data_IF_221276909494
#
_entry.id   IF_221276909494
#
_cell.length_a   1.000
_cell.length_b   1.000
_cell.length_c   1.000
_cell.angle_alpha   90.00
_cell.angle_beta   90.00
_cell.angle_gamma   90.00
#
_symmetry.space_group_name_H-M   'P 1'
#
loop_
_entity.id
_entity.type
_entity.pdbx_description
1 polymer ?
#
# COMPACT_ATOMS: atom_id res chain seq x y z
N UNK A 1 61.30 28.69 12.12
CA UNK A 1 60.17 27.88 11.69
C UNK A 1 60.57 27.54 10.24
N UNK A 2 61.59 26.50 10.44
CA UNK A 2 61.39 24.91 10.19
C UNK A 2 61.87 24.40 8.55
N UNK A 3 62.89 24.48 8.59
CA UNK A 3 63.89 23.34 7.52
C UNK A 3 63.24 22.73 6.09
N UNK A 4 63.46 23.34 4.98
CA UNK A 4 63.12 22.84 3.96
C UNK A 4 64.51 21.36 3.71
N UNK A 5 64.58 20.42 3.79
CA UNK A 5 65.28 19.43 2.70
C UNK A 5 65.08 18.57 2.55
N UNK A 6 64.33 18.51 0.85
CA UNK A 6 65.45 17.81 -0.11
C UNK A 6 65.69 15.85 0.00
N UNK A 7 64.41 15.40 -1.38
CA UNK A 7 65.14 14.41 -1.86
C UNK A 7 64.17 13.68 -3.08
N UNK A 8 64.78 13.95 -3.99
CA UNK A 8 64.98 13.07 -4.90
C UNK A 8 64.30 12.04 -5.00
N UNK A 9 63.82 11.79 -6.47
CA UNK A 9 64.28 11.69 -7.96
C UNK A 9 63.88 11.33 -9.29
N UNK A 10 63.70 11.58 -10.18
CA UNK A 10 62.99 11.66 -11.90
C UNK A 10 63.07 10.23 -12.35
N UNK A 11 62.28 9.87 -12.87
CA UNK A 11 62.63 9.23 -14.36
C UNK A 11 61.05 8.40 -14.66
N UNK A 12 60.35 9.34 -15.97
CA UNK A 12 59.31 8.43 -16.76
C UNK A 12 59.77 7.59 -17.78
N UNK A 13 58.42 7.33 -18.64
CA UNK A 13 58.66 6.53 -19.50
C UNK A 13 58.19 4.89 -19.30
N UNK A 14 57.63 4.21 -20.37
CA UNK A 14 56.74 4.68 -21.45
C UNK A 14 56.39 2.72 -21.76
N UNK A 15 54.95 2.69 -22.54
CA UNK A 15 54.11 1.43 -22.91
C UNK A 15 54.88 -0.01 -22.62
N UNK A 16 53.65 -1.00 -22.60
CA UNK A 16 52.53 -1.09 -24.09
C UNK A 16 52.28 -2.38 -23.82
N UNK A 17 51.10 -2.61 -24.01
CA UNK A 17 50.00 -3.89 -24.46
C UNK A 17 50.89 -4.90 -25.01
N UNK A 18 49.84 -6.59 -24.71
CA UNK A 18 50.24 -7.58 -25.53
C UNK A 18 51.07 -8.52 -25.67
N UNK A 19 51.09 -9.71 -25.29
CA UNK A 19 50.88 -10.24 -25.81
C UNK A 19 50.23 -12.14 -25.02
N UNK A 20 48.73 -12.78 -25.82
CA UNK A 20 48.25 -13.61 -26.49
C UNK A 20 48.11 -14.33 -24.79
N UNK A 21 46.82 -14.98 -24.79
CA UNK A 21 46.13 -16.39 -24.40
C UNK A 21 46.63 -16.97 -25.29
N UNK A 22 47.26 -18.56 -25.00
CA UNK A 22 45.98 -19.44 -25.34
C UNK A 22 45.70 -21.06 -24.58
N UNK A 23 44.27 -21.55 -24.11
CA UNK A 23 43.66 -22.71 -24.38
C UNK A 23 43.66 -22.98 -23.00
N UNK A 24 42.31 -23.35 -22.37
CA UNK A 24 41.57 -24.09 -21.92
C UNK A 24 41.24 -25.64 -22.62
N UNK A 25 41.37 -26.54 -21.84
CA UNK A 25 40.25 -27.38 -21.63
C UNK A 25 39.60 -28.17 -20.52
N UNK A 26 39.11 -28.24 -19.88
CA UNK A 26 38.55 -29.83 -19.44
C UNK A 26 38.97 -29.84 -17.86
N UNK A 27 38.66 -30.24 -16.53
CA UNK A 27 37.18 -31.07 -16.78
C UNK A 27 36.43 -30.12 -15.67
N UNK A 28 34.98 -30.15 -15.96
CA UNK A 28 34.14 -30.65 -14.61
C UNK A 28 33.41 -31.90 -13.91
N UNK A 29 33.74 -32.12 -12.96
CA UNK A 29 32.49 -33.01 -12.46
C UNK A 29 31.74 -32.07 -11.22
N UNK A 30 30.34 -31.64 -11.04
CA UNK A 30 29.74 -31.81 -10.59
C UNK A 30 29.66 -32.16 -8.88
N UNK A 31 28.94 -31.19 -8.50
CA UNK A 31 28.04 -30.72 -7.25
C UNK A 31 27.56 -29.50 -7.03
N UNK A 32 26.17 -29.72 -7.21
CA UNK A 32 25.63 -28.14 -6.54
C UNK A 32 25.32 -28.96 -5.16
N UNK A 33 24.17 -28.12 -4.44
CA UNK A 33 24.07 -26.28 -4.39
C UNK A 33 24.18 -26.08 -3.06
N UNK A 34 25.16 -25.53 -2.09
CA UNK A 34 24.87 -25.15 -0.66
C UNK A 34 23.95 -23.93 -1.44
N UNK A 35 22.67 -23.72 -1.52
CA UNK A 35 21.96 -23.23 -1.12
C UNK A 35 21.52 -22.75 0.04
N UNK A 36 22.32 -21.59 0.08
CA UNK A 36 22.10 -20.89 1.98
C UNK A 36 20.62 -20.28 1.85
N UNK A 37 19.82 -21.40 2.37
CA UNK A 37 18.63 -21.01 2.95
C UNK A 37 19.05 -20.00 4.11
N UNK A 38 19.13 -18.86 3.90
CA UNK A 38 19.05 -17.72 4.94
C UNK A 38 17.57 -17.56 4.74
N UNK A 39 16.84 -17.96 6.08
CA UNK A 39 15.43 -17.89 6.20
C UNK A 39 15.16 -16.44 5.96
N UNK A 40 14.80 -16.25 4.63
CA UNK A 40 14.25 -14.88 4.90
C UNK A 40 13.23 -14.83 6.11
N UNK A 41 13.39 -14.22 7.39
CA UNK A 41 12.10 -13.92 7.95
C UNK A 41 11.23 -13.39 7.67
N UNK A 42 10.04 -14.18 6.97
CA UNK A 42 8.59 -13.93 6.56
C UNK A 42 8.41 -12.20 7.36
N UNK A 43 8.41 -11.71 7.05
CA UNK A 43 8.23 -9.99 7.39
C UNK A 43 6.70 -10.71 7.45
N UNK A 44 6.22 -10.28 8.49
CA UNK A 44 4.69 -10.09 8.42
C UNK A 44 4.30 -8.98 7.40
N UNK A 45 3.29 -9.53 6.52
CA UNK A 45 3.50 -8.83 5.77
C UNK A 45 2.38 -7.90 5.95
N UNK A 46 2.66 -6.59 5.79
CA UNK A 46 2.31 -4.88 6.00
C UNK A 46 1.03 -5.31 5.19
N UNK A 47 0.06 -6.08 5.83
CA UNK A 47 -1.65 -6.12 5.63
C UNK A 47 -1.69 -4.45 5.80
N UNK A 48 -2.16 -3.63 4.76
CA UNK A 48 -2.34 -2.11 5.00
C UNK A 48 -3.54 -2.48 6.12
N UNK A 49 -2.83 -1.99 7.17
CA UNK A 49 -3.46 -1.52 8.63
C UNK A 49 -4.87 -0.84 7.77
N UNK A 50 -5.61 -0.92 7.16
CA UNK A 50 -7.32 -0.66 6.98
C UNK A 50 -7.80 0.24 8.35
N UNK A 51 -8.09 1.32 8.29
CA UNK A 51 -8.63 2.35 8.97
C UNK A 51 -9.60 1.58 10.41
N UNK A 52 -10.08 0.96 9.91
CA UNK A 52 -11.13 -0.06 10.22
C UNK A 52 -11.64 -1.15 10.04
N UNK A 53 -11.81 -1.91 11.48
CA UNK A 53 -12.51 -3.40 10.89
C UNK A 53 -13.54 -3.99 9.75
N UNK A 54 -13.10 -4.97 9.19
CA UNK A 54 -14.38 -5.79 7.99
C UNK A 54 -15.29 -5.34 8.62
N UNK A 55 -16.19 -5.32 9.86
CA UNK A 55 -17.67 -5.53 10.15
C UNK A 55 -17.75 -3.63 10.39
N UNK A 56 -17.14 -2.79 10.60
CA UNK A 56 -17.49 -1.33 10.34
C UNK A 56 -17.29 -1.20 8.73
N UNK A 57 -16.65 -1.56 8.08
CA UNK A 57 -17.18 -1.54 6.47
C UNK A 57 -18.21 -2.02 6.17
N UNK A 58 -18.57 -3.13 6.52
CA UNK A 58 -20.22 -3.93 6.38
C UNK A 58 -21.74 -2.60 6.98
N UNK A 59 -20.90 -2.26 8.02
CA UNK A 59 -21.60 -0.89 8.62
C UNK A 59 -22.06 0.08 7.87
N UNK A 60 -20.91 0.59 7.41
CA UNK A 60 -20.73 1.62 6.52
C UNK A 60 -21.80 1.41 5.27
N UNK A 61 -21.35 0.54 4.72
CA UNK A 61 -21.60 -0.03 2.95
C UNK A 61 -23.66 -0.23 3.80
N UNK A 62 -23.79 -0.75 4.54
CA UNK A 62 -26.08 -0.45 5.11
C UNK A 62 -26.13 0.88 5.46
N UNK A 63 -25.53 1.50 6.05
CA UNK A 63 -25.60 3.48 6.10
C UNK A 63 -25.33 3.94 5.02
N UNK A 64 -24.69 3.82 4.05
CA UNK A 64 -25.11 4.25 2.66
C UNK A 64 -26.18 3.62 2.02
N UNK A 65 -26.43 2.60 2.01
CA UNK A 65 -27.81 1.76 1.53
C UNK A 65 -29.08 1.94 2.05
N UNK A 66 -28.62 2.86 3.34
CA UNK A 66 -30.23 3.08 3.99
C UNK A 66 -30.48 4.76 3.74
N UNK A 67 -28.99 5.84 3.74
CA UNK A 67 -29.14 6.60 2.53
C UNK A 67 -30.00 7.10 1.34
N UNK A 68 -29.58 5.95 0.51
CA UNK A 68 -29.71 5.85 -0.73
C UNK A 68 -31.35 5.52 -0.75
N UNK A 69 -32.00 4.34 -0.43
CA UNK A 69 -33.38 3.80 0.33
C UNK A 69 -34.08 5.31 0.53
N UNK A 70 -33.28 6.16 1.51
CA UNK A 70 -34.21 7.55 1.99
C UNK A 70 -34.33 8.63 0.70
N UNK A 71 -33.30 8.77 0.00
CA UNK A 71 -33.33 9.08 -1.14
C UNK A 71 -34.28 8.76 -2.33
N UNK A 72 -33.72 7.28 -2.48
CA UNK A 72 -35.04 6.82 -3.17
C UNK A 72 -36.97 6.86 -2.65
N UNK A 73 -37.32 6.90 -1.70
CA UNK A 73 -38.81 7.58 -1.11
C UNK A 73 -38.90 8.40 -1.68
N UNK A 74 -38.37 9.75 -1.36
CA UNK A 74 -38.39 11.10 -1.83
C UNK A 74 -38.62 10.68 -3.38
N UNK A 75 -37.60 10.31 -4.16
CA UNK A 75 -38.44 9.99 -5.60
C UNK A 75 -39.33 9.19 -6.40
N UNK A 76 -40.15 8.15 -5.01
CA UNK A 76 -41.10 7.28 -5.36
C UNK A 76 -42.32 8.30 -4.70
N UNK A 77 -42.64 10.10 -4.64
CA UNK A 77 -43.44 10.58 -3.94
C UNK A 77 -44.21 10.89 -5.25
N UNK A 78 -45.34 11.03 -5.36
CA UNK A 78 -46.42 11.47 -6.30
C UNK A 78 -46.60 13.08 -6.52
N UNK A 79 -46.57 13.40 -5.41
CA UNK A 79 -46.79 14.82 -5.18
C UNK A 79 -45.90 15.71 -5.95
N UNK A 80 -46.00 16.74 -6.67
CA UNK A 80 -45.42 17.97 -7.49
C UNK A 80 -44.24 18.31 -6.79
N UNK A 81 -42.86 18.25 -6.99
CA UNK A 81 -41.62 18.60 -5.92
C UNK A 81 -41.41 17.49 -5.28
N UNK A 82 -42.07 16.73 -4.68
CA UNK A 82 -41.73 15.37 -3.50
C UNK A 82 -42.41 16.62 -2.44
N UNK A 83 -43.38 17.23 -2.66
CA UNK A 83 -43.76 17.80 -1.34
C UNK A 83 -44.85 16.67 -0.54
N UNK A 84 -45.24 15.28 -0.70
CA UNK A 84 -45.92 14.86 -0.15
C UNK A 84 -45.10 14.24 1.23
N UNK A 85 -45.89 13.45 1.81
CA UNK A 85 -45.46 12.71 3.29
C UNK A 85 -44.19 12.32 3.29
N UNK A 86 -44.06 11.38 1.93
CA UNK A 86 -42.74 10.62 1.24
C UNK A 86 -41.49 11.54 1.17
N UNK A 87 -41.68 12.89 0.69
CA UNK A 87 -40.68 13.37 0.41
C UNK A 87 -40.23 14.52 1.42
N UNK A 88 -41.05 15.07 1.83
CA UNK A 88 -41.28 16.07 3.28
C UNK A 88 -40.86 15.66 4.64
N UNK A 89 -41.16 14.43 5.26
CA UNK A 89 -40.82 13.89 6.32
C UNK A 89 -40.51 12.61 6.36
N UNK A 90 -40.53 11.72 5.64
CA UNK A 90 -40.31 10.09 5.32
C UNK A 90 -39.28 10.02 4.69
N UNK A 91 -38.50 10.30 3.86
CA UNK A 91 -37.25 10.59 3.12
C UNK A 91 -36.36 11.09 4.24
N UNK A 92 -36.36 12.49 4.98
CA UNK A 92 -35.53 12.99 5.03
C UNK A 92 -34.95 12.01 6.70
N UNK A 93 -36.76 11.82 7.54
CA UNK A 93 -36.05 10.85 8.48
C UNK A 93 -35.41 10.03 8.25
N UNK A 94 -35.42 9.17 6.91
CA UNK A 94 -34.31 8.08 6.71
C UNK A 94 -33.20 8.01 6.71
N UNK A 95 -32.85 9.04 5.54
CA UNK A 95 -31.93 9.61 5.92
C UNK A 95 -31.06 9.89 7.01
N UNK A 96 -31.58 10.38 7.53
CA UNK A 96 -30.68 10.89 9.06
C UNK A 96 -30.79 10.30 9.89
N UNK A 97 -31.73 8.84 9.78
CA UNK A 97 -31.21 7.27 10.50
C UNK A 97 -30.06 6.94 9.91
N UNK A 98 -29.65 6.63 8.30
CA UNK A 98 -28.59 6.33 7.63
C UNK A 98 -27.32 7.14 7.82
N UNK A 99 -27.59 8.41 8.52
CA UNK A 99 -26.23 9.19 8.60
C UNK A 99 -26.32 8.93 10.28
N UNK A 100 -26.86 8.98 10.93
CA UNK A 100 -26.79 8.14 12.42
C UNK A 100 -26.17 6.83 12.06
N UNK A 101 -26.21 5.68 11.23
CA UNK A 101 -25.89 4.56 11.26
C UNK A 101 -24.34 5.11 11.03
N UNK A 102 -24.15 5.67 9.92
CA UNK A 102 -22.41 5.88 9.78
C UNK A 102 -21.67 6.93 10.64
N UNK A 103 -22.38 7.35 10.99
CA UNK A 103 -21.42 7.67 12.69
C UNK A 103 -21.28 6.79 13.50
N UNK A 104 -22.09 5.88 13.83
CA UNK A 104 -22.17 4.47 14.62
C UNK A 104 -20.95 3.41 14.16
N UNK A 105 -20.78 3.16 12.54
CA UNK A 105 -20.30 2.81 11.74
C UNK A 105 -18.69 3.05 11.71
N UNK A 106 -18.24 4.42 11.86
CA UNK A 106 -17.29 4.71 12.09
C UNK A 106 -16.52 5.40 13.71
N UNK A 107 -17.20 5.16 14.42
CA UNK A 107 -17.26 5.50 15.61
C UNK A 107 -17.03 3.41 16.65
N UNK A 108 -17.40 2.85 15.94
CA UNK A 108 -17.64 1.24 16.56
C UNK A 108 -16.09 0.91 16.44
N UNK A 109 -15.70 1.15 17.93
CA UNK A 109 -13.96 0.48 18.10
C UNK A 109 -14.67 -1.09 17.38
N UNK A 110 -13.63 -1.66 16.34
CA UNK A 110 -13.48 -2.42 15.87
C UNK A 110 -13.21 -3.93 17.36
N UNK A 111 -14.25 -4.49 17.58
CA UNK A 111 -13.74 -5.65 18.73
C UNK A 111 -12.58 -6.60 18.12
N UNK A 112 -11.57 -6.17 18.13
CA UNK A 112 -10.02 -6.88 18.14
C UNK A 112 -10.65 -8.75 18.04
#
# INVERSE_FOLDING_TARGET
MAKDKQYSSATLAREEAAKKAPVTPSASPKMAPIRSTLSEPTRPSTSAALPFGQQNYVLMLAGIGIILAGFFIMSLDKEEFGFGFLGLTLGPIVVMGGFVVEFFAILARPKA
#
